data_IF_190157921660
#
_entry.id   IF_190157921660
#
_cell.length_a   1.000
_cell.length_b   1.000
_cell.length_c   1.000
_cell.angle_alpha   90.00
_cell.angle_beta   90.00
_cell.angle_gamma   90.00
#
_symmetry.space_group_name_H-M   'P 1'
#
loop_
_entity.id
_entity.type
_entity.pdbx_description
1 polymer ?
#
# COMPACT_ATOMS: atom_id res chain seq x y z
N UNK A 1 18.56 -62.81 -59.39
CA UNK A 1 17.79 -62.13 -59.69
C UNK A 1 17.76 -61.50 -57.78
N UNK A 2 18.12 -60.33 -57.57
CA UNK A 2 17.54 -59.45 -56.08
C UNK A 2 16.49 -58.79 -57.02
N UNK A 3 15.05 -58.93 -56.30
CA UNK A 3 14.05 -57.65 -56.00
C UNK A 3 14.38 -56.76 -54.86
N UNK A 4 14.29 -55.54 -55.55
CA UNK A 4 14.13 -54.37 -55.37
C UNK A 4 13.49 -53.88 -54.51
N UNK A 5 12.86 -53.66 -53.23
CA UNK A 5 12.45 -53.09 -52.39
C UNK A 5 12.12 -51.92 -52.34
N UNK A 6 11.23 -51.03 -52.85
CA UNK A 6 11.46 -49.67 -52.81
C UNK A 6 10.27 -49.07 -51.30
N UNK A 7 11.39 -48.73 -50.14
CA UNK A 7 10.02 -47.94 -49.36
C UNK A 7 9.88 -46.94 -49.52
N UNK A 8 8.35 -46.62 -49.62
CA UNK A 8 7.95 -45.56 -49.53
C UNK A 8 8.28 -44.30 -48.96
N UNK A 9 8.81 -43.68 -49.03
CA UNK A 9 8.82 -42.44 -48.58
C UNK A 9 7.89 -41.73 -48.24
N UNK A 10 7.74 -41.74 -46.91
CA UNK A 10 6.30 -40.63 -46.77
C UNK A 10 6.94 -39.85 -46.89
N UNK A 11 6.26 -38.42 -47.52
CA UNK A 11 6.73 -37.45 -47.61
C UNK A 11 5.40 -36.38 -46.27
N UNK A 12 6.11 -36.00 -45.24
CA UNK A 12 5.90 -34.91 -44.63
C UNK A 12 5.64 -33.41 -45.07
N UNK A 13 4.09 -33.83 -45.21
CA UNK A 13 3.44 -32.12 -45.89
C UNK A 13 3.93 -30.85 -44.78
N UNK A 14 5.22 -30.44 -45.18
CA UNK A 14 6.03 -29.69 -44.20
C UNK A 14 4.78 -28.61 -45.10
N UNK A 15 4.06 -28.10 -44.33
CA UNK A 15 3.06 -26.92 -44.86
C UNK A 15 3.88 -25.74 -43.77
N UNK A 16 4.47 -25.12 -44.21
CA UNK A 16 4.85 -23.93 -43.93
C UNK A 16 4.12 -23.10 -43.54
N UNK A 17 4.07 -21.82 -42.54
CA UNK A 17 3.22 -21.08 -41.92
C UNK A 17 2.79 -20.19 -43.31
N UNK A 18 1.33 -20.19 -43.27
CA UNK A 18 1.15 -19.16 -44.72
C UNK A 18 1.16 -17.78 -43.67
N UNK A 19 1.48 -16.99 -44.81
CA UNK A 19 1.82 -15.09 -45.00
C UNK A 19 0.19 -15.01 -44.10
N UNK A 20 -0.77 -14.83 -44.36
CA UNK A 20 -2.12 -15.00 -43.26
C UNK A 20 -1.58 -15.24 -42.05
N UNK A 21 -1.11 -16.42 -41.55
CA UNK A 21 -1.47 -17.14 -40.87
C UNK A 21 -0.67 -16.46 -39.52
N UNK A 22 0.81 -15.68 -40.42
CA UNK A 22 1.20 -15.57 -39.46
C UNK A 22 1.17 -13.89 -38.86
N UNK A 23 0.11 -13.02 -39.73
CA UNK A 23 -0.27 -11.73 -39.77
C UNK A 23 -1.22 -11.93 -38.67
N UNK A 24 -2.53 -12.56 -38.56
CA UNK A 24 -3.53 -13.34 -38.19
C UNK A 24 -2.77 -13.36 -36.25
N UNK A 25 -1.70 -14.52 -36.48
CA UNK A 25 -0.87 -14.76 -35.08
C UNK A 25 0.05 -13.11 -34.95
N UNK A 26 -0.04 -12.58 -35.22
CA UNK A 26 0.86 -11.27 -34.36
C UNK A 26 -0.11 -9.89 -34.33
N UNK A 27 -1.45 -10.14 -35.16
CA UNK A 27 -2.84 -9.57 -34.70
C UNK A 27 -3.08 -9.66 -33.36
N UNK A 28 -3.43 -11.09 -33.35
CA UNK A 28 -4.10 -11.86 -31.77
C UNK A 28 -2.82 -11.37 -30.65
N UNK A 29 -1.45 -12.22 -30.93
CA UNK A 29 -0.42 -11.80 -30.20
C UNK A 29 0.01 -10.16 -29.55
N UNK A 30 -0.57 -8.75 -30.24
CA UNK A 30 -0.65 -7.83 -30.39
C UNK A 30 -1.64 -7.15 -29.36
N UNK A 31 -2.72 -7.91 -29.59
CA UNK A 31 -3.89 -7.39 -29.23
C UNK A 31 -3.66 -8.31 -27.49
N UNK A 32 -3.58 -9.48 -27.46
CA UNK A 32 -3.14 -9.96 -25.97
C UNK A 32 -2.41 -9.38 -25.31
N UNK A 33 -0.97 -8.91 -25.74
CA UNK A 33 -0.12 -7.84 -25.18
C UNK A 33 -0.27 -6.69 -24.59
N UNK A 34 -1.36 -5.82 -25.17
CA UNK A 34 -2.03 -4.96 -24.83
C UNK A 34 -3.25 -5.31 -23.82
N UNK A 35 -3.99 -6.14 -23.77
CA UNK A 35 -4.36 -6.71 -22.75
C UNK A 35 -3.91 -6.83 -21.39
N UNK A 36 -3.04 -7.31 -21.42
CA UNK A 36 -1.81 -7.52 -20.41
C UNK A 36 -1.08 -6.45 -19.61
N UNK A 37 -0.91 -5.25 -20.99
CA UNK A 37 -0.21 -3.86 -20.27
C UNK A 37 -1.65 -3.70 -19.32
N UNK A 38 -2.64 -3.77 -19.72
CA UNK A 38 -3.66 -2.76 -18.94
C UNK A 38 -3.99 -2.87 -17.91
N UNK A 39 -3.17 -4.42 -16.82
CA UNK A 39 -3.66 -4.60 -16.10
C UNK A 39 -2.22 -4.57 -14.85
N UNK A 40 -1.12 -4.43 -15.80
CA UNK A 40 0.38 -3.67 -15.11
C UNK A 40 -0.39 -2.36 -14.37
N UNK A 41 -0.97 -1.72 -15.38
CA UNK A 41 -1.09 -0.24 -14.95
C UNK A 41 -2.01 -0.26 -13.41
N UNK A 42 -3.16 -0.82 -13.40
CA UNK A 42 -3.69 -0.93 -12.30
C UNK A 42 -3.32 -1.71 -11.23
N UNK A 43 -2.43 -2.49 -10.85
CA UNK A 43 -1.85 -3.08 -10.03
C UNK A 43 -0.51 -2.03 -9.69
N UNK A 44 0.03 -1.23 -10.53
CA UNK A 44 1.03 -0.17 -9.54
C UNK A 44 -0.09 0.86 -8.86
N UNK A 45 -0.95 1.37 -9.39
CA UNK A 45 -1.78 2.12 -8.39
C UNK A 45 -2.45 1.79 -7.20
N UNK A 46 -2.86 0.32 -7.13
CA UNK A 46 -3.09 -0.40 -6.31
C UNK A 46 -2.42 -0.64 -5.43
N UNK A 47 -0.97 -1.09 -5.90
CA UNK A 47 0.23 -1.46 -4.91
C UNK A 47 0.70 0.19 -4.22
N UNK A 48 0.36 1.01 -4.71
CA UNK A 48 0.64 2.15 -4.11
C UNK A 48 -0.29 2.81 -3.23
N UNK A 49 -1.63 2.75 -3.24
CA UNK A 49 -2.60 2.39 -2.43
C UNK A 49 -2.47 1.42 -1.06
N UNK A 50 -2.15 0.09 -1.23
CA UNK A 50 -1.92 -0.17 -0.14
C UNK A 50 -0.79 -0.20 0.52
N UNK A 51 0.39 0.48 -0.12
CA UNK A 51 1.59 1.04 0.94
C UNK A 51 1.08 2.33 1.58
N UNK A 52 0.58 2.84 1.03
CA UNK A 52 -0.22 4.25 1.80
C UNK A 52 -1.04 3.21 3.48
N UNK A 53 -1.97 2.68 2.69
CA UNK A 53 -2.66 2.29 4.03
C UNK A 53 -1.91 1.08 5.37
N UNK A 54 -1.42 0.60 4.40
CA UNK A 54 -0.49 -0.39 5.12
C UNK A 54 0.50 0.51 6.52
N UNK A 55 1.45 1.56 5.72
CA UNK A 55 1.91 2.45 6.45
C UNK A 55 1.28 3.05 7.44
N UNK A 56 -0.06 3.73 6.77
CA UNK A 56 -0.73 4.52 7.69
C UNK A 56 -1.45 3.82 8.89
N UNK A 57 -1.51 2.31 8.84
CA UNK A 57 -1.97 1.48 10.00
C UNK A 57 -0.66 1.29 11.05
N UNK A 58 0.57 0.90 10.42
CA UNK A 58 1.57 0.76 11.53
C UNK A 58 2.12 2.26 11.93
N UNK A 59 2.31 3.52 10.86
CA UNK A 59 1.65 4.74 12.03
C UNK A 59 1.00 5.13 12.96
N UNK A 60 -0.20 4.84 12.67
CA UNK A 60 -1.05 4.72 13.90
C UNK A 60 -1.16 3.46 14.91
N UNK A 61 -0.88 2.28 14.74
CA UNK A 61 -0.52 1.39 15.81
C UNK A 61 0.79 1.80 16.65
N UNK A 62 1.89 2.73 16.28
CA UNK A 62 2.76 3.35 17.24
C UNK A 62 2.80 4.34 17.70
N UNK A 63 1.29 5.37 16.92
CA UNK A 63 1.09 6.15 17.81
C UNK A 63 -0.25 5.95 18.87
N UNK A 64 -0.96 4.96 18.78
CA UNK A 64 -1.37 4.53 20.21
C UNK A 64 -0.69 3.72 20.74
N UNK A 65 0.53 3.18 20.62
CA UNK A 65 1.67 2.89 21.42
C UNK A 65 2.35 3.72 22.07
N UNK A 66 2.31 4.70 21.75
CA UNK A 66 3.01 6.16 22.72
C UNK A 66 1.80 6.56 23.45
N UNK A 67 0.34 6.83 22.96
CA UNK A 67 -0.27 7.30 24.12
C UNK A 67 -0.72 6.04 25.15
N UNK A 68 -0.94 4.89 24.45
CA UNK A 68 -1.06 3.84 25.62
C UNK A 68 0.09 3.91 26.80
N UNK A 69 1.10 4.13 26.38
CA UNK A 69 2.26 3.83 27.18
C UNK A 69 2.63 5.64 28.05
N UNK A 70 2.29 6.51 27.58
CA UNK A 70 1.43 7.82 28.49
C UNK A 70 0.72 7.63 29.59
N UNK A 71 -0.26 6.60 29.02
CA UNK A 71 -1.47 6.20 30.27
C UNK A 71 -2.28 7.98 30.34
N UNK A 72 -2.34 8.11 31.92
CA UNK A 72 -3.20 9.45 32.22
C UNK A 72 -2.89 10.64 31.58
N UNK A 73 -1.40 10.37 31.21
CA UNK A 73 -1.14 11.59 30.07
C UNK A 73 -1.19 11.94 28.70
N UNK A 74 -2.01 10.88 27.95
CA UNK A 74 -2.36 10.90 27.26
C UNK A 74 -3.52 12.42 26.26
N UNK A 75 -3.80 13.15 27.48
CA UNK A 75 -4.70 14.23 27.41
C UNK A 75 -3.77 14.76 26.99
N UNK A 76 -2.79 15.54 27.62
CA UNK A 76 -1.31 16.27 27.03
C UNK A 76 -0.88 16.06 25.79
N UNK A 77 -1.66 14.99 25.10
CA UNK A 77 -1.22 15.05 23.58
C UNK A 77 -2.37 15.26 22.67
N UNK A 78 -3.15 16.00 23.47
CA UNK A 78 -4.67 16.45 22.15
C UNK A 78 -4.05 17.40 21.35
N UNK A 79 -4.13 17.47 20.10
CA UNK A 79 -3.97 18.52 19.20
C UNK A 79 -2.58 17.88 18.68
N UNK A 80 -1.92 17.11 19.34
CA UNK A 80 -0.18 16.95 18.74
C UNK A 80 -0.47 16.65 17.31
N UNK A 81 0.68 17.24 16.51
CA UNK A 81 0.82 16.69 15.13
C UNK A 81 2.22 16.15 14.87
N UNK A 82 2.40 14.84 14.28
CA UNK A 82 3.57 13.99 13.62
C UNK A 82 4.00 14.26 12.15
N UNK A 83 5.27 15.11 11.55
CA UNK A 83 5.45 14.91 10.47
C UNK A 83 6.62 14.15 10.39
N UNK A 84 6.92 13.63 8.88
CA UNK A 84 7.99 13.13 9.06
C UNK A 84 9.50 14.00 9.64
N UNK A 85 9.41 14.87 9.45
CA UNK A 85 10.73 16.01 9.72
C UNK A 85 10.68 15.77 11.47
N UNK A 86 9.43 15.54 11.92
CA UNK A 86 9.35 15.64 13.46
C UNK A 86 8.12 15.73 14.19
N UNK A 87 8.15 16.06 15.29
CA UNK A 87 6.95 15.69 16.07
C UNK A 87 6.65 17.31 17.17
N UNK A 88 5.28 17.83 17.07
CA UNK A 88 4.92 18.76 18.29
C UNK A 88 5.31 18.47 19.29
N UNK A 89 5.10 17.33 20.31
CA UNK A 89 5.79 16.92 21.17
C UNK A 89 6.93 15.55 21.10
N UNK A 90 7.42 15.65 21.94
CA UNK A 90 8.67 14.75 22.12
C UNK A 90 8.19 13.24 22.52
N UNK A 91 7.31 12.93 23.22
CA UNK A 91 6.48 11.69 23.46
C UNK A 91 6.72 10.97 21.91
N UNK A 92 6.50 11.87 20.85
CA UNK A 92 6.01 11.53 19.32
C UNK A 92 6.69 11.10 18.83
N UNK A 93 8.03 11.38 18.78
CA UNK A 93 9.48 10.81 18.25
C UNK A 93 9.49 9.57 17.67
N UNK A 94 8.71 8.43 18.33
CA UNK A 94 8.81 7.45 17.94
C UNK A 94 7.93 7.49 16.63
N UNK A 95 7.08 7.73 16.30
CA UNK A 95 6.18 7.77 15.42
C UNK A 95 7.21 8.72 14.33
N UNK A 96 7.66 9.54 14.62
CA UNK A 96 8.55 10.12 13.57
C UNK A 96 9.27 9.22 13.07
N UNK A 97 9.71 8.53 13.88
CA UNK A 97 10.92 7.45 12.98
C UNK A 97 10.54 6.59 12.26
N UNK A 98 9.00 5.51 12.50
CA UNK A 98 8.39 4.93 11.84
C UNK A 98 8.01 5.78 10.29
N UNK A 99 7.51 7.24 10.61
CA UNK A 99 6.91 7.75 9.30
C UNK A 99 8.06 7.84 8.38
N UNK A 100 9.38 8.35 8.63
CA UNK A 100 10.56 8.11 7.96
C UNK A 100 11.19 6.64 7.20
N UNK A 101 10.63 6.13 8.39
CA UNK A 101 11.16 4.50 7.88
C UNK A 101 10.43 3.92 7.04
N UNK A 102 9.27 4.23 6.45
CA UNK A 102 7.91 3.69 5.43
C UNK A 102 8.23 4.61 4.49
N UNK A 103 9.00 6.00 4.61
CA UNK A 103 9.58 6.57 3.22
C UNK A 103 8.20 7.78 2.50
N UNK A 104 7.66 8.19 3.98
CA UNK A 104 6.41 8.94 3.84
C UNK A 104 6.81 10.21 3.11
N UNK A 105 6.18 10.86 2.53
CA UNK A 105 5.89 12.54 1.62
C UNK A 105 5.85 13.24 2.64
N UNK A 106 6.64 14.61 2.47
CA UNK A 106 7.37 15.83 3.30
C UNK A 106 5.57 16.01 3.66
N UNK A 107 4.52 15.52 3.14
CA UNK A 107 2.73 16.87 3.14
C UNK A 107 2.32 15.99 4.13
N UNK A 108 2.87 14.17 4.23
CA UNK A 108 2.00 13.44 5.26
C UNK A 108 2.02 13.65 6.69
N UNK A 109 1.05 13.99 7.04
CA UNK A 109 1.08 14.16 8.53
C UNK A 109 -0.41 13.24 9.48
N UNK A 110 0.24 13.70 10.55
CA UNK A 110 -0.28 12.33 11.76
C UNK A 110 -0.76 13.47 12.76
N UNK A 111 -2.18 13.32 13.16
CA UNK A 111 -2.82 14.34 14.01
C UNK A 111 -3.33 13.60 14.60
N UNK A 112 -3.54 13.98 16.22
CA UNK A 112 -3.96 13.11 16.90
C UNK A 112 -5.35 14.39 17.87
N UNK A 113 -6.40 13.64 18.10
CA UNK A 113 -7.41 13.99 18.88
C UNK A 113 -8.00 12.77 20.09
N UNK A 114 -7.12 13.94 21.39
CA UNK A 114 -7.55 12.92 22.65
C UNK A 114 -8.61 13.59 23.55
N UNK A 115 -9.30 13.30 23.99
CA UNK A 115 -10.64 13.48 24.93
C UNK A 115 -11.03 12.76 26.46
N UNK A 116 -11.31 13.19 26.86
CA UNK A 116 -11.42 12.41 28.33
C UNK A 116 -13.32 11.49 27.82
N UNK A 117 -12.80 10.73 28.81
CA UNK A 117 -14.87 10.36 28.40
C UNK A 117 -15.23 10.43 29.86
N UNK A 118 -14.90 11.12 31.21
CA UNK A 118 -14.86 11.61 32.30
C UNK A 118 -15.11 12.62 32.71
N UNK A 119 -14.67 13.95 31.07
CA UNK A 119 -15.17 15.24 31.58
C UNK A 119 -14.20 15.88 32.40
N UNK A 120 -13.44 15.38 33.25
CA UNK A 120 -12.28 15.75 34.29
C UNK A 120 -11.12 15.80 34.04
N UNK A 121 -10.52 15.68 32.70
CA UNK A 121 -9.23 15.86 32.78
C UNK A 121 -8.93 14.40 32.95
N UNK A 122 -9.38 13.29 33.44
CA UNK A 122 -8.75 12.29 33.78
C UNK A 122 -9.51 11.24 32.82
N UNK A 123 -8.35 10.29 32.47
CA UNK A 123 -8.63 8.84 31.91
C UNK A 123 -9.00 8.10 32.68
N UNK A 124 -9.87 6.75 31.71
CA UNK A 124 -9.81 7.02 30.44
C UNK A 124 -10.44 7.65 29.50
N UNK A 125 -9.62 8.19 28.18
CA UNK A 125 -10.07 8.97 27.51
C UNK A 125 -9.96 8.56 26.19
N UNK A 126 -10.51 9.05 25.04
CA UNK A 126 -10.90 8.18 23.85
C UNK A 126 -9.76 9.03 23.08
N UNK A 127 -8.96 8.28 22.28
CA UNK A 127 -7.72 9.05 21.84
C UNK A 127 -8.09 8.30 20.19
N UNK A 128 -8.29 9.27 18.90
CA UNK A 128 -8.33 9.45 17.50
C UNK A 128 -6.76 9.55 16.94
N UNK A 129 -6.12 8.61 16.63
CA UNK A 129 -4.94 8.72 15.53
C UNK A 129 -5.68 8.87 14.06
N UNK A 130 -5.38 9.80 13.75
CA UNK A 130 -5.71 10.64 11.91
C UNK A 130 -4.29 10.51 11.34
N UNK A 131 -4.15 9.67 10.25
CA UNK A 131 -2.65 9.72 9.41
C UNK A 131 -3.02 10.30 7.96
N UNK A 132 -2.77 11.32 7.29
CA UNK A 132 -3.02 12.05 6.30
C UNK A 132 -1.76 11.85 5.19
N UNK A 133 -2.21 11.96 3.82
CA UNK A 133 -0.80 11.94 2.96
C UNK A 133 -1.22 12.53 1.52
N UNK A 134 -0.93 12.88 1.03
CA UNK A 134 -1.33 13.83 -0.53
C UNK A 134 -1.85 15.30 0.27
N UNK A 135 -1.38 15.84 0.68
CA UNK A 135 -1.87 17.41 1.01
C UNK A 135 -2.93 17.00 2.27
N UNK A 136 -3.85 16.19 2.00
CA UNK A 136 -5.06 15.86 2.85
C UNK A 136 -6.77 14.96 2.14
N UNK A 137 -5.52 14.25 1.01
CA UNK A 137 -6.61 13.98 -0.33
C UNK A 137 -7.01 12.78 0.33
N UNK A 138 -6.23 11.47 0.85
CA UNK A 138 -6.07 10.75 1.71
C UNK A 138 -5.98 10.44 3.13
N UNK A 139 -7.01 9.68 3.64
CA UNK A 139 -6.61 9.93 5.18
C UNK A 139 -6.98 8.68 5.75
N UNK A 140 -6.39 7.60 6.91
CA UNK A 140 -6.60 6.65 7.47
C UNK A 140 -6.77 7.54 8.98
N UNK A 141 -8.15 6.64 9.66
CA UNK A 141 -8.17 7.24 10.70
C UNK A 141 -8.61 6.33 11.36
N UNK A 142 -8.23 5.71 12.76
CA UNK A 142 -8.11 4.51 14.31
C UNK A 142 -8.74 5.37 15.26
N UNK A 143 -9.46 4.85 15.64
CA UNK A 143 -9.85 5.52 17.33
C UNK A 143 -9.90 3.88 18.23
N UNK A 144 -9.23 4.16 19.83
CA UNK A 144 -9.35 3.45 20.60
C UNK A 144 -9.19 4.46 22.09
N UNK A 145 -9.71 3.58 23.18
CA UNK A 145 -9.58 4.16 24.42
C UNK A 145 -8.03 3.64 25.31
N UNK A 146 -7.62 4.94 25.74
CA UNK A 146 -6.46 5.49 26.57
C UNK A 146 -6.52 5.15 27.66
N UNK A 147 -5.59 5.27 28.55
CA UNK A 147 -5.49 5.96 30.30
C UNK A 147 -6.35 4.64 31.19
N UNK A 148 -6.70 3.45 31.44
CA UNK A 148 -7.00 2.38 32.26
C UNK A 148 -5.92 2.29 33.57
#
# INVERSE_FOLDING_TARGET
>A
MPRNRAFPCIRSSERGFSLIEAMVALAIFAIGSLGILSLFLGSFSSSAENQNLTSGYEIAQSAIGVLRANGSNALAMNGATVTPSGASNVALAPVVSVMSAYGMAPQAQVSLTVSSLLGSQQCPCSATVSVSWGGGAQTYQSQTVVGY
#
